data_IF_088631608110
#
_entry.id   IF_088631608110
#
_cell.length_a   1.000
_cell.length_b   1.000
_cell.length_c   1.000
_cell.angle_alpha   90.00
_cell.angle_beta   90.00
_cell.angle_gamma   90.00
#
_symmetry.space_group_name_H-M   'P 1'
#
loop_
_entity.id
_entity.type
_entity.pdbx_description
1 polymer ?
#
# COMPACT_ATOMS: atom_id res chain seq x y z
N UNK A 1 -2.93 -0.43 9.83
CA UNK A 1 -3.49 -0.11 7.98
C UNK A 1 -2.46 0.22 7.74
N UNK A 2 -1.40 -1.27 7.19
CA UNK A 2 -0.46 -0.89 6.02
C UNK A 2 -1.02 -0.85 4.48
N UNK A 3 -0.37 0.18 3.69
CA UNK A 3 -0.78 -0.76 2.21
C UNK A 3 0.48 -1.13 1.64
N UNK A 4 -0.05 -1.88 0.99
CA UNK A 4 1.32 -3.18 0.39
C UNK A 4 1.75 -3.11 -1.44
N UNK A 5 2.72 -3.23 -1.54
CA UNK A 5 2.84 -2.94 -3.12
C UNK A 5 2.24 -4.13 -4.03
N UNK A 6 1.19 -3.89 -5.01
CA UNK A 6 0.59 -5.16 -6.06
C UNK A 6 1.71 -5.87 -6.36
N UNK A 7 1.38 -7.12 -6.18
CA UNK A 7 2.50 -8.03 -6.99
C UNK A 7 2.28 -8.81 -7.77
N UNK A 8 0.20 -8.91 -8.00
CA UNK A 8 -0.39 -9.57 -8.91
C UNK A 8 -0.95 -8.62 -10.37
N UNK A 9 -0.36 -9.50 -11.35
CA UNK A 9 -0.89 -8.41 -12.50
C UNK A 9 -1.73 -7.72 -12.50
N UNK A 10 -3.38 -7.61 -11.88
CA UNK A 10 -4.60 -6.95 -11.90
C UNK A 10 -4.48 -6.30 -11.43
N UNK A 11 -3.48 -6.65 -9.85
CA UNK A 11 -3.97 -5.28 -9.04
C UNK A 11 -2.78 -4.35 -9.30
N UNK A 12 -1.78 -4.88 -10.06
CA UNK A 12 -0.55 -3.30 -10.54
C UNK A 12 -1.45 -2.58 -11.88
N UNK A 13 -2.20 -3.43 -12.47
CA UNK A 13 -3.13 -2.52 -13.66
C UNK A 13 -3.88 -1.62 -12.93
N UNK A 14 -4.92 -2.73 -11.99
CA UNK A 14 -5.47 -1.00 -10.91
C UNK A 14 -4.77 0.06 -10.35
N UNK A 15 -3.59 -0.41 -9.79
CA UNK A 15 -3.01 0.53 -9.09
C UNK A 15 -2.44 1.57 -10.08
N UNK A 16 -1.77 1.45 -11.48
CA UNK A 16 -1.34 2.31 -12.10
C UNK A 16 -2.96 3.07 -12.92
N UNK A 17 -4.27 2.90 -12.87
CA UNK A 17 -5.32 3.13 -12.82
C UNK A 17 -5.62 4.55 -11.63
N UNK A 18 -5.36 3.77 -10.73
CA UNK A 18 -5.85 4.88 -9.12
C UNK A 18 -4.35 5.93 -9.33
N UNK A 19 -3.31 5.76 -9.94
CA UNK A 19 -2.41 6.67 -9.76
C UNK A 19 -2.74 7.81 -10.69
N UNK A 20 -3.26 7.31 -11.92
CA UNK A 20 -3.52 8.08 -13.08
C UNK A 20 -5.01 9.32 -12.75
N UNK A 21 -5.89 8.49 -12.56
CA UNK A 21 -7.28 8.97 -12.29
C UNK A 21 -7.38 9.58 -11.21
N UNK A 22 -6.71 9.11 -9.88
CA UNK A 22 -6.87 10.14 -8.97
C UNK A 22 -6.57 11.58 -8.90
N UNK A 23 -5.15 11.70 -9.02
CA UNK A 23 -4.73 13.27 -9.48
C UNK A 23 -5.77 13.87 -10.50
N UNK A 24 -6.21 13.37 -11.62
CA UNK A 24 -6.90 14.23 -12.56
C UNK A 24 -8.41 14.69 -12.00
N UNK A 25 -8.58 13.50 -10.89
CA UNK A 25 -10.13 14.21 -10.49
C UNK A 25 -9.93 14.77 -9.42
N UNK A 26 -8.95 15.09 -8.84
CA UNK A 26 -8.17 15.65 -7.34
C UNK A 26 -8.21 17.08 -8.45
N UNK A 27 -7.49 17.33 -9.12
CA UNK A 27 -7.76 18.40 -9.98
C UNK A 27 -8.69 19.55 -10.66
N UNK A 28 -9.68 18.37 -10.50
CA UNK A 28 -11.16 18.71 -10.91
C UNK A 28 -12.49 19.07 -9.32
N UNK A 29 -11.77 18.66 -8.65
CA UNK A 29 -13.19 18.69 -7.54
C UNK A 29 -12.48 19.06 -6.40
N UNK A 30 -11.01 19.34 -6.19
CA UNK A 30 -10.25 19.57 -4.76
C UNK A 30 -8.98 20.62 -5.22
N UNK A 31 -9.20 21.41 -5.97
CA UNK A 31 -7.79 22.15 -6.33
C UNK A 31 -6.90 22.65 -5.69
N UNK A 32 -7.32 23.10 -4.01
CA UNK A 32 -6.48 23.41 -2.70
C UNK A 32 -5.92 22.27 -2.00
N UNK A 33 -6.38 21.36 -2.17
CA UNK A 33 -5.86 19.40 -1.75
C UNK A 33 -5.21 18.59 -2.97
N UNK A 34 -4.97 19.37 -3.77
CA UNK A 34 -4.52 17.98 -4.78
C UNK A 34 -3.23 18.42 -4.29
N UNK A 35 -2.56 18.64 -3.73
CA UNK A 35 -1.26 17.96 -3.02
C UNK A 35 -1.28 16.91 -2.09
N UNK A 36 -2.80 16.86 -1.27
CA UNK A 36 -2.45 15.91 -0.71
C UNK A 36 -3.13 14.43 -1.17
N UNK A 37 -3.46 15.10 -2.23
CA UNK A 37 -3.92 13.07 -3.29
C UNK A 37 -2.49 13.26 -4.03
N UNK A 38 -1.66 13.79 -4.28
CA UNK A 38 -0.74 14.02 -5.16
C UNK A 38 0.34 13.24 -4.33
N UNK A 39 0.64 13.53 -2.84
CA UNK A 39 1.38 12.49 -1.79
C UNK A 39 0.74 11.23 -1.43
N UNK A 40 -0.66 11.25 -1.33
CA UNK A 40 -1.00 9.81 -1.11
C UNK A 40 -0.68 9.05 -2.59
N UNK A 41 -0.79 9.31 -4.07
CA UNK A 41 -0.22 8.91 -4.59
C UNK A 41 1.56 8.30 -4.74
N UNK A 42 1.98 9.34 -4.11
CA UNK A 42 3.83 9.21 -3.90
C UNK A 42 4.10 8.22 -2.40
N UNK A 43 2.92 8.31 -2.15
CA UNK A 43 3.15 7.15 -0.56
C UNK A 43 2.92 5.82 -1.19
N UNK A 44 1.72 5.34 -2.03
CA UNK A 44 1.98 4.46 -2.54
C UNK A 44 3.11 4.05 -3.44
N UNK A 45 3.70 4.46 -3.89
CA UNK A 45 5.17 3.95 -4.26
C UNK A 45 6.26 3.94 -3.73
N UNK A 46 6.32 4.42 -2.18
CA UNK A 46 7.24 3.90 -1.49
C UNK A 46 7.01 2.52 -0.39
N UNK A 47 5.57 2.30 -0.58
CA UNK A 47 5.41 1.11 0.49
C UNK A 47 5.83 -0.07 -0.14
N UNK A 48 6.21 -0.95 1.34
CA UNK A 48 7.05 -2.36 0.51
C UNK A 48 6.53 -3.01 -0.08
N UNK A 49 6.91 -4.17 -0.35
CA UNK A 49 5.74 -5.68 -0.94
C UNK A 49 5.53 -6.12 0.50
N UNK A 50 4.58 -7.05 0.55
CA UNK A 50 4.43 -7.53 2.04
C UNK A 50 5.56 -8.35 2.19
N UNK A 51 6.35 -9.24 1.09
CA UNK A 51 7.42 -10.01 1.66
C UNK A 51 8.69 -8.98 2.32
N UNK A 52 8.71 -8.23 1.78
CA UNK A 52 9.77 -7.09 2.05
C UNK A 52 9.82 -7.00 3.88
N UNK A 53 8.23 -6.44 4.00
CA UNK A 53 7.67 -5.98 5.26
C UNK A 53 7.76 -7.35 6.05
N UNK A 54 7.48 -8.27 5.98
CA UNK A 54 7.74 -9.80 7.36
C UNK A 54 8.87 -9.76 7.23
N UNK A 55 9.78 -9.66 6.29
CA UNK A 55 11.53 -9.68 6.76
C UNK A 55 12.28 -8.73 7.56
N UNK A 56 10.98 -7.58 7.74
CA UNK A 56 11.87 -6.62 8.13
C UNK A 56 11.06 -7.08 9.56
N UNK A 57 10.35 -7.36 9.99
CA UNK A 57 9.20 -7.51 11.17
C UNK A 57 10.17 -9.23 11.64
N UNK A 58 10.70 -10.04 11.20
CA UNK A 58 11.15 -11.32 11.42
C UNK A 58 12.93 -10.79 12.07
N UNK A 59 13.28 -9.94 11.32
CA UNK A 59 14.53 -9.23 11.65
C UNK A 59 14.37 -8.53 13.16
N UNK A 60 13.20 -8.17 13.13
CA UNK A 60 13.41 -7.20 14.71
C UNK A 60 12.67 -7.95 15.66
N UNK A 61 12.95 -9.42 15.73
CA UNK A 61 12.61 -10.32 16.83
C UNK A 61 11.16 -10.44 17.11
N UNK A 62 10.64 -10.15 15.92
CA UNK A 62 9.29 -10.67 16.40
C UNK A 62 8.78 -12.38 15.89
N UNK A 63 7.84 -12.72 15.92
CA UNK A 63 7.70 -14.37 15.31
C UNK A 63 6.08 -14.01 15.09
N UNK A 64 5.74 -15.58 14.92
CA UNK A 64 4.54 -16.24 14.42
C UNK A 64 3.67 -15.13 13.55
N UNK A 65 4.37 -14.93 12.38
CA UNK A 65 4.20 -13.84 11.45
C UNK A 65 2.65 -14.16 10.75
N UNK A 66 2.01 -13.44 10.52
CA UNK A 66 0.52 -14.03 9.57
C UNK A 66 0.42 -12.41 9.18
N UNK A 67 0.36 -12.94 7.62
CA UNK A 67 0.02 -11.85 6.86
C UNK A 67 -1.51 -11.97 5.58
N UNK A 68 -2.36 -11.46 6.30
CA UNK A 68 -3.61 -10.87 5.37
C UNK A 68 -4.03 -10.37 4.67
N UNK A 69 -3.95 -10.77 3.32
CA UNK A 69 -4.15 -9.59 2.28
C UNK A 69 -5.84 -9.77 1.94
N UNK A 70 -6.34 -8.05 1.99
CA UNK A 70 -7.37 -7.70 1.57
C UNK A 70 -7.98 -7.07 0.08
N UNK A 71 -9.12 -7.15 -0.09
CA UNK A 71 -9.79 -6.19 -1.37
C UNK A 71 -8.48 -6.20 -2.56
N UNK A 72 -7.93 -7.65 -2.66
CA UNK A 72 -7.32 -8.05 -3.77
C UNK A 72 -5.57 -7.23 -3.83
N UNK A 73 -5.02 -7.55 -2.26
CA UNK A 73 -3.80 -6.88 -2.38
C UNK A 73 -3.72 -5.39 -2.49
N UNK A 74 -4.93 -4.62 -2.06
CA UNK A 74 -4.70 -3.37 -1.85
C UNK A 74 -4.17 -3.14 -0.62
N UNK A 75 -4.64 -3.71 0.71
CA UNK A 75 -4.65 -3.61 2.08
C UNK A 75 -3.79 -5.11 2.31
N UNK A 76 -3.18 -5.23 3.37
CA UNK A 76 -2.83 -6.43 4.14
C UNK A 76 -2.61 -6.00 5.52
N UNK A 77 -2.88 -6.73 6.37
CA UNK A 77 -2.88 -7.21 7.38
C UNK A 77 -2.02 -7.83 7.96
N UNK A 78 -0.93 -7.12 8.61
CA UNK A 78 0.01 -8.23 9.27
C UNK A 78 0.02 -8.02 10.87
N UNK A 79 -0.07 -9.62 11.23
CA UNK A 79 0.06 -9.68 12.64
C UNK A 79 1.56 -10.44 13.18
N UNK A 80 2.03 -10.19 14.38
CA UNK A 80 3.21 -10.63 14.77
C UNK A 80 3.10 -10.55 16.41
N UNK A 81 3.71 -11.40 16.77
CA UNK A 81 3.82 -11.41 18.23
C UNK A 81 5.11 -11.57 19.05
N UNK A 82 5.46 -10.78 19.59
CA UNK A 82 7.17 -10.54 20.48
C UNK A 82 7.06 -11.04 22.25
N UNK A 83 7.77 -12.16 22.58
CA UNK A 83 7.87 -13.10 23.27
C UNK A 83 8.49 -12.10 24.24
#
# INVERSE_FOLDING_TARGET
>A
LEFYRPTRPLERARAAFVRRLVPAVAWCVAREHVSAYSYLVRSIDQFLAVEEMLELVERSGFTDLEAHSRLMGTVTILGATRP
#
